data_IF_430789807295
#
_entry.id   IF_430789807295
#
_cell.length_a   1.000
_cell.length_b   1.000
_cell.length_c   1.000
_cell.angle_alpha   90.00
_cell.angle_beta   90.00
_cell.angle_gamma   90.00
#
_symmetry.space_group_name_H-M   'P 1'
#
loop_
_entity.id
_entity.type
_entity.pdbx_description
1 polymer ?
#
# COMPACT_ATOMS: atom_id res chain seq x y z
N UNK A 1 23.33 9.06 20.13
CA UNK A 1 23.46 7.80 19.22
C UNK A 1 22.52 7.41 18.45
N UNK A 2 21.35 6.71 19.40
CA UNK A 2 19.57 6.54 18.54
C UNK A 2 19.51 7.23 17.27
N UNK A 3 19.45 8.41 17.83
CA UNK A 3 19.03 9.58 16.63
C UNK A 3 19.69 9.41 15.61
N UNK A 4 21.13 9.36 15.65
CA UNK A 4 22.07 9.58 14.20
C UNK A 4 21.66 8.33 13.44
N UNK A 5 21.93 7.24 14.43
CA UNK A 5 21.77 5.74 13.92
C UNK A 5 20.30 5.92 13.27
N UNK A 6 18.43 6.25 13.79
CA UNK A 6 17.53 6.32 12.92
C UNK A 6 17.77 7.10 11.61
N UNK A 7 17.97 8.83 11.32
CA UNK A 7 18.47 9.56 10.37
C UNK A 7 19.18 8.95 9.58
N UNK A 8 20.41 8.36 9.72
CA UNK A 8 21.52 7.49 8.85
C UNK A 8 20.25 6.70 8.23
N UNK A 9 19.96 5.50 8.63
CA UNK A 9 19.19 4.81 7.79
C UNK A 9 17.77 5.30 7.83
N UNK A 10 17.45 6.17 7.84
CA UNK A 10 16.16 6.93 7.12
C UNK A 10 16.40 7.25 5.10
N UNK A 11 17.59 8.68 5.89
CA UNK A 11 18.45 8.93 4.43
C UNK A 11 18.74 7.59 3.55
N UNK A 12 19.62 6.37 4.10
CA UNK A 12 20.13 5.58 2.53
C UNK A 12 18.59 4.91 2.89
N UNK A 13 17.53 4.51 3.10
CA UNK A 13 16.34 3.83 3.00
C UNK A 13 15.72 5.03 1.97
N UNK A 14 15.39 6.29 2.07
CA UNK A 14 14.94 6.68 0.96
C UNK A 14 15.69 7.11 -0.20
N UNK A 15 16.90 6.99 0.30
CA UNK A 15 17.73 7.31 -1.28
C UNK A 15 17.50 5.98 -2.12
N UNK A 16 17.79 4.75 -1.41
CA UNK A 16 17.54 3.76 -2.20
C UNK A 16 15.94 3.62 -2.69
N UNK A 17 15.48 3.70 -2.27
CA UNK A 17 13.70 4.08 -2.44
C UNK A 17 13.59 5.05 -4.04
N UNK A 18 14.39 6.23 -4.02
CA UNK A 18 14.44 7.30 -4.51
C UNK A 18 15.00 7.16 -5.56
N UNK A 19 16.03 6.51 -5.78
CA UNK A 19 17.14 5.59 -6.86
C UNK A 19 15.94 4.59 -7.56
N UNK A 20 15.24 3.73 -6.77
CA UNK A 20 14.45 3.03 -7.48
C UNK A 20 13.20 3.23 -8.17
N UNK A 21 12.69 4.37 -7.38
CA UNK A 21 11.35 5.02 -8.18
C UNK A 21 11.72 5.87 -9.45
N UNK A 22 13.11 6.76 -9.54
CA UNK A 22 13.75 7.01 -10.29
C UNK A 22 14.06 5.92 -11.86
N UNK A 23 14.60 4.63 -11.71
CA UNK A 23 14.58 3.96 -12.71
C UNK A 23 13.18 3.23 -12.85
N UNK A 24 12.41 3.28 -12.12
CA UNK A 24 11.00 3.23 -13.06
C UNK A 24 10.41 4.02 -13.54
N UNK A 25 10.32 5.66 -13.52
CA UNK A 25 10.29 6.00 -13.84
C UNK A 25 11.12 6.32 -15.40
N UNK A 26 11.93 5.92 -15.46
CA UNK A 26 12.82 6.10 -16.65
C UNK A 26 12.68 5.37 -17.90
N UNK A 27 12.33 3.50 -17.03
CA UNK A 27 11.50 2.49 -17.85
C UNK A 27 10.22 2.92 -18.30
N UNK A 28 9.51 3.82 -17.97
CA UNK A 28 7.91 3.90 -18.09
C UNK A 28 8.55 5.25 -19.12
N UNK A 29 9.22 6.36 -19.32
CA UNK A 29 9.14 7.54 -20.32
C UNK A 29 10.11 7.21 -21.26
N UNK A 30 11.01 5.76 -21.06
CA UNK A 30 11.48 5.21 -22.55
C UNK A 30 11.04 4.68 -23.61
N UNK A 31 9.57 4.75 -23.09
CA UNK A 31 7.75 4.25 -24.54
C UNK A 31 8.32 5.43 -25.21
N UNK A 32 7.50 5.24 -26.34
CA UNK A 32 7.24 6.26 -27.15
C UNK A 32 5.98 7.69 -27.04
N UNK A 33 5.86 8.18 -27.67
CA UNK A 33 4.84 9.53 -27.16
C UNK A 33 3.66 8.88 -27.15
N UNK A 34 2.42 9.42 -26.18
CA UNK A 34 1.06 8.91 -26.64
C UNK A 34 0.66 9.77 -27.43
N UNK A 35 -0.49 9.38 -28.32
CA UNK A 35 -0.90 10.49 -29.03
C UNK A 35 -1.99 10.89 -28.69
N UNK A 36 -2.68 9.84 -27.55
CA UNK A 36 -3.69 10.85 -26.91
C UNK A 36 -3.18 11.57 -25.56
N UNK A 37 -4.67 12.69 -25.79
CA UNK A 37 -4.69 13.89 -25.03
C UNK A 37 -3.97 13.32 -23.80
N UNK A 38 -3.04 12.98 -22.29
CA UNK A 38 -3.08 12.40 -21.24
C UNK A 38 -2.64 13.15 -20.29
N UNK A 39 -2.80 14.47 -20.29
CA UNK A 39 -2.57 15.32 -19.48
C UNK A 39 -3.73 16.52 -19.41
N UNK A 40 -4.72 16.89 -20.48
CA UNK A 40 -5.48 17.97 -20.71
C UNK A 40 -6.33 17.50 -19.49
N UNK A 41 -7.53 18.74 -19.51
CA UNK A 41 -8.54 18.73 -18.47
C UNK A 41 -8.10 18.74 -17.12
N UNK A 42 -7.39 19.26 -16.49
CA UNK A 42 -6.45 19.01 -15.13
C UNK A 42 -7.66 18.86 -13.94
N UNK A 43 -8.71 20.09 -14.23
CA UNK A 43 -10.08 19.77 -13.18
C UNK A 43 -10.64 18.23 -13.53
N UNK A 44 -11.01 17.87 -14.23
CA UNK A 44 -11.47 16.03 -14.90
C UNK A 44 -10.44 15.17 -13.83
N UNK A 45 -9.06 15.50 -14.49
CA UNK A 45 -8.34 14.01 -14.07
C UNK A 45 -7.61 14.82 -12.80
N UNK A 46 -7.85 15.22 -11.62
CA UNK A 46 -7.72 15.56 -10.58
C UNK A 46 -9.46 14.85 -9.45
N UNK A 47 -10.40 15.50 -9.89
CA UNK A 47 -11.60 14.52 -9.72
C UNK A 47 -11.43 13.08 -9.68
N UNK A 48 -11.31 12.52 -10.91
CA UNK A 48 -10.54 11.27 -11.35
C UNK A 48 -10.02 10.22 -10.35
N UNK A 49 -8.95 11.49 -9.73
CA UNK A 49 -8.22 10.99 -8.72
C UNK A 49 -8.30 10.76 -7.83
N UNK A 50 -9.84 11.63 -6.89
CA UNK A 50 -10.41 11.65 -6.48
C UNK A 50 -11.26 10.51 -6.00
N UNK A 51 -12.21 10.89 -7.09
CA UNK A 51 -13.00 9.44 -7.31
C UNK A 51 -12.31 7.78 -7.56
N UNK A 52 -11.62 7.93 -8.08
CA UNK A 52 -10.95 6.18 -8.50
C UNK A 52 -9.81 5.85 -7.52
N UNK A 53 -9.04 6.81 -7.02
CA UNK A 53 -7.78 6.69 -6.03
C UNK A 53 -8.43 6.30 -4.49
N UNK A 54 -8.73 7.66 -4.30
CA UNK A 54 -9.59 7.96 -2.89
C UNK A 54 -10.87 7.12 -2.79
N UNK A 55 -11.62 7.32 -3.64
CA UNK A 55 -12.96 7.52 -3.73
C UNK A 55 -13.18 5.48 -3.79
N UNK A 56 -12.14 4.91 -3.99
CA UNK A 56 -11.94 3.29 -4.44
C UNK A 56 -13.03 3.21 -5.12
N UNK A 57 -13.53 3.53 -6.45
CA UNK A 57 -14.65 3.28 -6.92
C UNK A 57 -14.77 1.81 -8.20
N UNK A 58 -13.58 1.42 -8.46
CA UNK A 58 -13.38 0.26 -9.06
C UNK A 58 -13.08 -0.66 -8.40
N UNK A 59 -12.90 -0.49 -6.92
CA UNK A 59 -12.51 -2.19 -5.94
C UNK A 59 -13.62 -2.14 -5.18
N UNK A 60 -14.96 -1.05 -5.29
CA UNK A 60 -16.26 -1.15 -4.86
C UNK A 60 -17.08 -1.97 -5.77
N UNK A 61 -16.77 -2.08 -7.22
CA UNK A 61 -17.12 -2.42 -8.25
C UNK A 61 -17.12 -4.27 -8.17
N UNK A 62 -18.76 -4.44 -8.25
CA UNK A 62 -18.31 -6.16 -8.26
C UNK A 62 -17.62 -6.57 -9.34
N UNK A 63 -16.96 -7.71 -9.06
CA UNK A 63 -15.89 -8.16 -9.83
C UNK A 63 -16.57 -8.99 -10.72
N UNK A 64 -16.40 -10.36 -11.99
CA UNK A 64 -16.65 -11.38 -12.68
C UNK A 64 -17.27 -12.19 -11.39
N UNK A 65 -17.88 -13.43 -11.70
CA UNK A 65 -18.54 -14.03 -10.89
C UNK A 65 -19.53 -13.51 -9.94
N UNK A 66 -19.65 -11.95 -9.35
CA UNK A 66 -20.15 -11.22 -8.36
C UNK A 66 -19.26 -11.52 -7.15
N UNK A 67 -17.87 -11.84 -7.36
CA UNK A 67 -17.14 -11.40 -6.14
C UNK A 67 -16.07 -10.33 -5.75
N UNK A 68 -16.71 -9.64 -4.84
CA UNK A 68 -16.15 -8.50 -4.38
C UNK A 68 -14.77 -8.22 -3.43
N UNK A 69 -14.17 -7.66 -3.92
CA UNK A 69 -12.57 -7.30 -2.90
C UNK A 69 -12.93 -6.46 -2.00
N UNK A 70 -14.40 -5.63 -1.36
CA UNK A 70 -14.13 -4.85 -0.68
C UNK A 70 -13.40 -5.05 0.41
N UNK A 71 -13.32 -5.83 1.24
CA UNK A 71 -12.15 -6.08 2.33
C UNK A 71 -11.10 -5.16 2.06
N UNK A 72 -10.60 -4.93 0.98
CA UNK A 72 -9.57 -3.75 0.51
C UNK A 72 -9.81 -2.59 0.46
N UNK A 73 -10.85 -2.08 0.75
CA UNK A 73 -11.19 -0.85 1.19
C UNK A 73 -11.44 -0.41 2.73
N UNK A 74 -11.46 -1.63 3.63
CA UNK A 74 -11.18 -1.38 4.93
C UNK A 74 -9.58 -1.01 4.76
N UNK A 75 -8.57 -2.25 4.25
CA UNK A 75 -7.10 -2.31 4.34
C UNK A 75 -6.58 -0.68 3.45
N UNK A 76 -7.33 0.15 2.43
CA UNK A 76 -6.62 0.85 1.65
C UNK A 76 -6.90 2.37 2.55
N UNK A 77 -8.21 2.73 3.05
CA UNK A 77 -8.65 3.53 4.02
C UNK A 77 -8.24 3.24 5.23
N UNK A 78 -7.89 2.49 6.12
CA UNK A 78 -7.06 1.66 7.28
C UNK A 78 -5.86 2.78 7.05
N UNK A 79 -4.75 2.10 6.00
CA UNK A 79 -3.45 2.62 5.80
C UNK A 79 -3.44 3.67 5.60
N UNK A 80 -4.02 4.80 4.95
CA UNK A 80 -4.20 6.36 4.77
C UNK A 80 -4.46 6.48 6.24
N UNK A 81 -5.41 6.36 7.13
CA UNK A 81 -5.38 6.56 8.46
C UNK A 81 -3.82 6.17 9.72
N UNK A 82 -3.59 5.62 9.00
CA UNK A 82 -2.35 4.80 9.89
C UNK A 82 -1.42 5.82 9.39
N UNK A 83 -0.88 6.04 8.23
CA UNK A 83 0.16 6.88 7.61
C UNK A 83 0.69 7.52 8.31
N UNK A 84 -0.96 8.19 9.28
CA UNK A 84 -0.64 9.59 9.95
C UNK A 84 0.35 8.98 11.11
N UNK A 85 0.17 7.77 11.88
CA UNK A 85 1.24 7.37 12.85
C UNK A 85 2.77 7.28 12.60
N UNK A 86 2.62 7.10 10.95
CA UNK A 86 3.72 6.48 10.37
C UNK A 86 4.69 8.17 10.31
N UNK A 87 4.06 8.89 9.65
CA UNK A 87 4.61 10.28 10.21
C UNK A 87 4.54 10.63 10.93
N UNK A 88 4.31 10.78 12.42
CA UNK A 88 4.29 10.36 13.37
C UNK A 88 5.65 10.19 13.99
N UNK A 89 5.97 8.96 13.78
CA UNK A 89 7.21 7.87 14.21
C UNK A 89 8.13 8.34 13.53
N UNK A 90 8.21 9.13 12.15
CA UNK A 90 9.19 9.28 11.84
C UNK A 90 9.71 10.60 11.98
N UNK A 91 8.63 11.76 12.33
CA UNK A 91 9.11 12.97 12.97
C UNK A 91 9.66 13.35 13.74
N UNK A 92 9.18 12.13 15.04
CA UNK A 92 9.55 11.91 16.31
C UNK A 92 11.51 11.63 16.27
N UNK A 93 11.32 10.44 15.50
CA UNK A 93 12.33 9.97 15.71
C UNK A 93 13.68 10.80 14.99
N UNK A 94 13.27 11.93 13.57
CA UNK A 94 14.00 12.65 13.26
C UNK A 94 14.31 14.33 14.50
N UNK A 95 13.43 14.37 14.85
CA UNK A 95 13.13 15.58 15.90
C UNK A 95 12.58 15.50 17.09
N UNK A 96 13.45 14.84 18.17
CA UNK A 96 13.08 14.33 19.24
C UNK A 96 11.88 15.50 19.98
N UNK A 97 10.69 15.06 20.47
CA UNK A 97 10.03 15.97 21.25
C UNK A 97 8.90 16.42 20.23
N UNK A 98 8.98 16.63 18.98
CA UNK A 98 7.71 16.47 17.65
C UNK A 98 7.21 15.50 17.68
N UNK A 99 5.97 15.56 18.45
CA UNK A 99 4.62 14.59 17.89
C UNK A 99 3.29 15.31 17.56
N UNK A 100 2.68 14.23 17.20
CA UNK A 100 1.06 14.17 17.60
C UNK A 100 0.54 14.85 19.16
N UNK A 101 1.50 14.22 19.61
CA UNK A 101 1.43 14.35 21.62
C UNK A 101 1.09 16.21 21.39
N UNK A 102 2.00 17.24 20.70
CA UNK A 102 2.10 18.74 21.16
C UNK A 102 0.55 19.16 20.50
N UNK A 103 -0.56 18.23 19.78
CA UNK A 103 -1.60 18.47 19.79
C UNK A 103 -2.47 19.18 21.07
N UNK A 104 -3.50 19.42 21.28
CA UNK A 104 -4.49 19.40 21.95
C UNK A 104 -4.84 18.10 22.15
N UNK A 105 -5.37 18.05 23.42
CA UNK A 105 -5.70 16.44 23.87
C UNK A 105 -7.28 15.87 22.75
N UNK A 106 -8.45 17.47 22.77
CA UNK A 106 -9.63 17.47 21.69
C UNK A 106 -9.10 16.64 20.62
N UNK A 107 -7.69 17.22 19.46
CA UNK A 107 -7.47 17.06 18.62
C UNK A 107 -6.25 15.33 18.57
N UNK A 108 -5.70 15.76 19.73
CA UNK A 108 -5.08 14.08 19.74
C UNK A 108 -5.90 12.70 19.86
N UNK A 109 -6.35 12.60 20.59
CA UNK A 109 -6.85 11.69 21.10
C UNK A 109 -7.91 11.36 20.33
N UNK A 110 -9.21 11.61 19.58
CA UNK A 110 -9.43 11.34 18.44
C UNK A 110 -9.04 10.49 17.21
N UNK A 111 -7.57 11.05 17.36
CA UNK A 111 -6.79 10.88 16.05
C UNK A 111 -5.75 9.27 16.65
N UNK A 112 -5.91 9.47 17.91
CA UNK A 112 -4.82 7.90 18.71
C UNK A 112 -6.02 6.72 18.22
N UNK A 113 -7.06 7.32 18.53
CA UNK A 113 -8.42 6.77 18.66
C UNK A 113 -8.69 5.93 17.29
N UNK A 114 -8.93 6.70 16.67
CA UNK A 114 -8.85 6.24 14.81
C UNK A 114 -7.74 5.49 14.39
N UNK A 115 -6.45 5.70 14.50
CA UNK A 115 -5.11 4.79 14.22
C UNK A 115 -5.55 3.39 15.19
N UNK A 116 -5.73 3.29 16.54
CA UNK A 116 -5.77 2.04 17.15
C UNK A 116 -6.40 1.03 16.56
N UNK A 117 -7.72 1.32 16.60
CA UNK A 117 -9.20 0.89 15.96
C UNK A 117 -9.02 0.82 14.70
N UNK A 118 -8.58 1.12 13.74
CA UNK A 118 -8.12 1.37 12.28
C UNK A 118 -6.97 0.11 12.34
N UNK A 119 -5.97 0.00 13.05
CA UNK A 119 -4.85 -1.03 13.18
C UNK A 119 -5.41 -2.44 12.97
N UNK A 120 -6.24 -2.63 13.80
CA UNK A 120 -7.28 -3.78 14.46
C UNK A 120 -7.86 -4.00 13.43
N UNK A 121 -8.85 -2.93 12.91
CA UNK A 121 -9.23 -3.43 11.62
C UNK A 121 -8.72 -3.83 10.08
N UNK A 122 -7.68 -3.27 9.99
CA UNK A 122 -6.49 -3.80 8.91
C UNK A 122 -6.10 -5.10 9.54
N UNK A 123 -5.80 -5.45 10.64
CA UNK A 123 -5.35 -6.67 10.80
C UNK A 123 -6.18 -7.57 10.77
N UNK A 124 -7.60 -7.99 11.19
CA UNK A 124 -8.89 -8.71 10.75
C UNK A 124 -8.57 -8.63 9.08
N UNK A 125 -8.68 -7.48 8.28
CA UNK A 125 -9.10 -7.58 7.03
C UNK A 125 -7.69 -8.50 6.30
N UNK A 126 -6.32 -8.40 6.90
CA UNK A 126 -5.45 -9.23 6.61
C UNK A 126 -5.74 -10.83 7.03
N UNK A 127 -5.90 -11.15 8.25
CA UNK A 127 -6.44 -12.61 8.41
C UNK A 127 -7.47 -13.14 7.34
N UNK A 128 -8.57 -12.13 6.65
CA UNK A 128 -9.74 -12.69 6.36
C UNK A 128 -8.88 -12.88 4.74
N UNK A 129 -8.24 -11.62 4.43
CA UNK A 129 -7.22 -12.19 3.14
C UNK A 129 -6.20 -13.16 2.72
N UNK A 130 -6.22 -13.32 3.62
CA UNK A 130 -5.09 -14.86 3.94
C UNK A 130 -5.71 -15.92 3.87
N UNK A 131 -6.91 -15.67 4.74
CA UNK A 131 -8.10 -17.27 4.49
C UNK A 131 -8.68 -16.82 3.28
N UNK A 132 -9.06 -15.92 2.71
CA UNK A 132 -9.13 -15.75 1.33
C UNK A 132 -8.76 -16.27 -0.08
N UNK A 133 -6.86 -16.31 0.31
CA UNK A 133 -6.44 -16.91 -0.70
C UNK A 133 -5.79 -18.60 -0.25
N UNK A 134 -6.19 -18.67 0.63
CA UNK A 134 -6.14 -20.09 0.55
C UNK A 134 -6.75 -20.93 1.25
N UNK A 135 -7.85 -20.92 1.52
CA UNK A 135 -9.27 -21.23 1.66
C UNK A 135 -10.55 -21.11 0.52
N UNK A 136 -10.78 -20.32 0.62
CA UNK A 136 -11.44 -19.67 -0.55
C UNK A 136 -11.53 -19.55 -1.48
N UNK A 137 -9.93 -19.51 -2.28
CA UNK A 137 -9.37 -19.21 -3.62
C UNK A 137 -10.20 -19.00 -4.50
N UNK A 138 -9.97 -17.78 -5.00
CA UNK A 138 -10.79 -17.28 -6.55
C UNK A 138 -10.23 -18.06 -7.60
N UNK A 139 -11.22 -17.96 -8.37
CA UNK A 139 -10.35 -18.00 -9.56
C UNK A 139 -9.17 -16.93 -10.59
N UNK A 140 -8.78 -17.58 -10.95
CA UNK A 140 -7.43 -16.35 -11.43
C UNK A 140 -6.49 -15.67 -10.21
N UNK A 141 -6.72 -15.70 -9.35
CA UNK A 141 -6.02 -15.56 -7.85
C UNK A 141 -5.23 -16.19 -7.40
N UNK A 142 -4.24 -16.67 -7.61
CA UNK A 142 -3.43 -17.97 -6.99
C UNK A 142 -2.72 -17.28 -5.80
N UNK A 143 -2.19 -18.17 -5.07
CA UNK A 143 -1.18 -17.65 -3.79
C UNK A 143 0.36 -17.34 -4.71
N UNK A 144 0.84 -16.64 -3.94
CA UNK A 144 2.24 -16.46 -4.80
C UNK A 144 3.61 -16.45 -3.19
N UNK A 145 4.58 -15.89 -3.47
CA UNK A 145 5.53 -15.68 -2.34
C UNK A 145 5.31 -13.92 -2.12
N UNK A 146 5.43 -13.14 -3.19
CA UNK A 146 5.42 -11.83 -2.74
C UNK A 146 4.33 -11.48 -1.99
N UNK A 147 2.60 -12.19 -2.19
CA UNK A 147 1.76 -11.48 -1.66
C UNK A 147 1.74 -12.30 -0.56
N UNK A 148 1.92 -13.11 -0.06
CA UNK A 148 2.33 -14.06 1.17
C UNK A 148 3.65 -12.37 2.15
N UNK A 149 4.82 -12.02 1.63
CA UNK A 149 5.43 -11.33 2.40
C UNK A 149 4.84 -10.17 2.64
N UNK A 150 3.99 -9.36 1.63
CA UNK A 150 3.45 -8.20 1.58
C UNK A 150 2.45 -8.40 2.48
N UNK A 151 1.70 -9.29 2.78
CA UNK A 151 0.28 -9.52 3.69
C UNK A 151 1.15 -9.55 5.18
N UNK A 152 2.14 -10.32 5.04
CA UNK A 152 2.85 -10.37 6.38
C UNK A 152 3.70 -8.88 6.97
N UNK A 153 4.48 -8.43 5.93
CA UNK A 153 4.87 -6.75 6.12
C UNK A 153 3.79 -5.77 6.74
N UNK A 154 2.70 -6.21 6.03
CA UNK A 154 1.32 -5.10 6.51
C UNK A 154 1.14 -5.75 8.04
N UNK A 155 0.77 -7.32 8.04
CA UNK A 155 0.70 -7.87 9.73
C UNK A 155 1.46 -7.69 10.61
N UNK A 156 2.67 -7.68 10.26
CA UNK A 156 3.93 -7.18 11.28
C UNK A 156 3.75 -5.54 11.84
N UNK A 157 3.38 -4.42 10.93
CA UNK A 157 3.16 -3.14 10.96
C UNK A 157 1.73 -3.04 11.88
N UNK A 158 0.76 -3.92 11.77
CA UNK A 158 0.19 -3.78 12.52
C UNK A 158 -0.08 -4.43 13.86
N UNK A 159 0.98 -5.10 14.12
CA UNK A 159 1.18 -6.23 15.08
C UNK A 159 1.97 -5.41 16.33
N UNK A 160 3.22 -5.07 15.60
CA UNK A 160 4.56 -4.04 16.13
C UNK A 160 3.90 -2.72 16.63
N UNK A 161 3.17 -2.18 15.60
CA UNK A 161 2.43 -0.90 16.76
C UNK A 161 1.27 -1.15 17.44
N UNK A 162 0.76 -2.19 18.03
CA UNK A 162 0.29 -2.99 18.99
C UNK A 162 1.31 -2.87 20.58
N UNK A 163 2.55 -3.55 20.00
CA UNK A 163 3.62 -3.86 20.88
C UNK A 163 3.66 -2.81 21.43
N UNK A 164 4.43 -1.74 20.37
CA UNK A 164 4.89 -0.08 20.90
C UNK A 164 4.29 0.27 21.66
N UNK A 165 3.16 0.73 21.64
CA UNK A 165 2.10 1.37 22.16
C UNK A 165 1.28 0.54 23.14
N UNK A 166 1.24 -0.77 23.20
CA UNK A 166 1.14 -1.58 24.65
C UNK A 166 2.26 -1.92 26.02
N UNK A 167 3.32 -1.33 25.21
CA UNK A 167 4.39 -1.29 26.45
C UNK A 167 4.94 0.16 26.74
N UNK A 168 4.24 1.04 26.51
CA UNK A 168 4.04 2.39 26.54
C UNK A 168 3.03 2.70 27.30
N UNK A 169 2.28 2.19 27.29
CA UNK A 169 0.51 2.72 28.03
C UNK A 169 1.07 1.21 29.83
N UNK A 170 1.90 0.13 29.30
CA UNK A 170 2.17 -0.21 30.43
C UNK A 170 3.14 0.02 31.47
N UNK A 171 4.21 0.79 30.77
CA UNK A 171 5.02 1.49 31.77
C UNK A 171 4.73 2.84 32.18
N UNK A 172 3.51 3.81 31.53
CA UNK A 172 2.95 4.22 32.12
C UNK A 172 2.20 4.15 33.35
N UNK A 173 1.25 3.34 33.14
CA UNK A 173 0.50 2.81 34.38
C UNK A 173 1.64 2.65 35.79
N UNK A 174 2.74 1.33 35.21
CA UNK A 174 3.55 0.91 36.43
C UNK A 174 4.31 2.14 36.78
N UNK A 175 4.33 3.46 36.18
CA UNK A 175 5.12 4.46 36.82
C UNK A 175 4.33 5.57 37.91
N UNK A 176 2.74 5.54 37.16
CA UNK A 176 1.97 6.49 37.99
C UNK A 176 1.07 6.26 38.18
N UNK A 177 0.98 4.26 38.59
CA UNK A 177 -0.19 3.66 38.99
C UNK A 177 -1.76 4.47 38.72
N UNK A 178 -1.57 5.14 37.46
CA UNK A 178 -2.73 5.68 36.56
C UNK A 178 -3.83 4.63 35.92
N UNK A 179 -4.71 4.88 35.57
CA UNK A 179 -5.37 4.14 34.48
C UNK A 179 -5.39 4.01 33.01
N UNK A 180 -5.33 2.74 32.38
CA UNK A 180 -4.74 3.01 30.54
C UNK A 180 -6.26 4.21 29.92
N UNK A 181 -5.26 4.52 28.86
CA UNK A 181 -5.92 5.60 28.57
C UNK A 181 -7.07 5.20 27.69
N UNK A 182 -8.19 5.97 27.42
CA UNK A 182 -9.61 5.37 26.72
C UNK A 182 -9.61 5.37 25.23
N UNK A 183 -8.73 6.47 24.78
CA UNK A 183 -8.60 6.86 23.34
C UNK A 183 -7.50 5.41 23.01
N UNK A 184 -6.99 4.57 23.65
CA UNK A 184 -6.21 3.42 23.00
C UNK A 184 -6.64 2.10 23.43
N UNK A 185 -7.97 1.56 23.06
CA UNK A 185 -8.58 0.79 23.64
C UNK A 185 -7.83 -0.96 23.64
N UNK A 186 -7.35 -1.03 22.17
CA UNK A 186 -6.56 -2.10 22.30
C UNK A 186 -5.39 -2.11 22.12
N UNK A 187 -4.48 -1.46 21.90
CA UNK A 187 -3.19 -1.02 22.86
C UNK A 187 -3.48 -0.89 24.20
N UNK A 188 -4.12 -0.69 25.20
CA UNK A 188 -4.41 -0.85 26.30
C UNK A 188 -4.44 -2.21 26.64
N UNK A 189 -5.64 -3.10 26.08
CA UNK A 189 -5.49 -4.44 26.26
C UNK A 189 -4.64 -5.02 25.91
N UNK A 190 -3.73 -4.94 24.56
CA UNK A 190 -2.30 -5.62 25.20
C UNK A 190 -1.38 -4.86 26.08
N UNK A 191 -1.56 -3.75 27.03
CA UNK A 191 -0.61 -3.51 27.63
C UNK A 191 -1.41 -4.58 29.14
N UNK A 192 -2.18 -4.90 29.15
CA UNK A 192 -2.60 -6.12 30.02
C UNK A 192 -1.76 -7.48 30.30
N UNK A 193 -1.02 -7.92 28.92
CA UNK A 193 -0.34 -9.08 28.91
C UNK A 193 0.91 -8.47 29.27
N UNK A 194 1.60 -7.59 29.29
CA UNK A 194 2.66 -6.43 30.24
C UNK A 194 2.24 -5.85 31.75
N UNK A 195 1.34 -5.70 31.90
CA UNK A 195 0.95 -5.63 33.92
C UNK A 195 1.71 -5.68 34.80
N UNK A 196 1.92 -7.14 34.47
CA UNK A 196 3.82 -7.53 35.86
C UNK A 196 4.78 -6.97 35.31
N UNK A 197 5.32 -5.79 34.42
CA UNK A 197 6.32 -5.64 34.12
C UNK A 197 6.41 -4.31 35.10
N UNK A 198 7.84 -4.01 35.37
CA UNK A 198 8.04 -2.61 36.13
C UNK A 198 8.28 -1.52 35.13
N UNK A 199 8.11 -0.25 35.31
CA UNK A 199 8.24 0.86 34.43
C UNK A 199 9.74 0.42 33.55
N UNK A 200 10.74 0.46 33.94
CA UNK A 200 12.11 0.18 33.65
C UNK A 200 11.92 -1.04 32.65
N UNK A 201 11.33 -2.29 32.72
CA UNK A 201 10.71 -2.90 31.97
C UNK A 201 10.47 -2.94 30.58
N UNK A 202 9.03 -1.87 30.90
CA UNK A 202 8.21 -1.82 29.93
C UNK A 202 8.89 -0.76 29.19
N UNK A 203 10.00 0.43 29.52
CA UNK A 203 10.76 1.49 28.51
C UNK A 203 11.52 0.42 27.64
N UNK A 204 12.13 -0.46 27.95
CA UNK A 204 13.23 -1.20 27.16
C UNK A 204 11.72 -2.28 26.26
N UNK A 205 10.75 -2.69 26.42
CA UNK A 205 10.12 -2.82 25.67
C UNK A 205 9.83 -1.42 24.21
N UNK A 206 9.16 -0.63 25.21
CA UNK A 206 8.73 0.66 23.84
C UNK A 206 10.47 0.62 23.01
N UNK A 207 11.40 0.57 23.83
CA UNK A 207 12.52 0.98 22.35
C UNK A 207 12.85 0.04 21.64
N UNK A 208 12.15 -1.79 22.36
CA UNK A 208 12.45 -2.65 21.25
C UNK A 208 11.44 -2.59 19.89
N UNK A 209 10.33 -2.02 20.41
CA UNK A 209 8.87 -2.03 19.73
C UNK A 209 9.01 -1.10 18.79
N UNK A 210 9.70 -0.22 19.20
CA UNK A 210 10.01 1.04 18.29
C UNK A 210 10.53 0.50 17.03
N UNK A 211 11.88 0.16 17.17
CA UNK A 211 13.14 -0.37 16.39
C UNK A 211 12.81 -1.45 16.02
N UNK A 212 11.93 -2.57 15.97
CA UNK A 212 11.39 -3.45 15.34
C UNK A 212 10.59 -3.02 14.20
N UNK A 213 9.64 -2.04 14.50
CA UNK A 213 8.79 -1.22 13.63
C UNK A 213 9.22 -0.90 12.58
N UNK A 214 10.01 0.54 13.24
CA UNK A 214 10.88 0.93 12.34
C UNK A 214 11.62 0.28 11.44
N UNK A 215 12.20 -0.69 11.58
CA UNK A 215 12.90 -1.33 10.53
C UNK A 215 12.07 -2.41 9.67
N UNK A 216 11.14 -3.11 9.96
CA UNK A 216 9.32 -2.99 9.28
C UNK A 216 9.18 -2.10 8.18
N UNK A 217 9.09 -0.72 8.47
CA UNK A 217 9.00 -0.06 7.87
C UNK A 217 9.73 0.62 6.59
N UNK A 218 10.69 0.61 6.81
CA UNK A 218 12.25 1.13 5.99
C UNK A 218 12.48 -0.18 4.96
N UNK A 219 12.24 -1.25 5.88
CA UNK A 219 12.34 -2.49 4.82
C UNK A 219 11.49 -2.84 3.70
N UNK A 220 9.96 -2.88 4.36
CA UNK A 220 8.91 -2.58 3.56
C UNK A 220 8.44 -1.66 1.99
N UNK A 221 9.22 -0.36 2.80
CA UNK A 221 9.16 1.02 1.51
C UNK A 221 10.05 0.47 0.49
N UNK A 222 11.18 -0.13 0.74
CA UNK A 222 12.36 -0.32 0.25
C UNK A 222 11.84 -1.47 -0.92
N UNK A 223 10.69 -2.50 -0.47
CA UNK A 223 10.69 -4.00 -1.08
C UNK A 223 9.42 -3.17 -1.82
N UNK A 224 8.60 -2.46 -1.94
CA UNK A 224 7.52 -2.27 -2.56
C UNK A 224 7.63 -2.30 -3.66
N UNK A 225 9.13 -1.19 -4.61
CA UNK A 225 9.02 -1.29 -6.11
C UNK A 225 9.25 -2.57 -6.60
N UNK A 226 9.73 -3.93 -5.98
CA UNK A 226 10.32 -4.70 -6.63
C UNK A 226 9.18 -5.97 -6.24
N UNK A 227 7.86 -5.90 -5.66
CA UNK A 227 7.04 -6.48 -4.99
C UNK A 227 5.63 -5.77 -6.09
N UNK A 228 4.55 -7.13 -6.24
CA UNK A 228 3.35 -6.70 -6.60
C UNK A 228 3.08 -5.70 -5.87
N UNK A 229 2.95 -5.36 -4.77
CA UNK A 229 2.95 -3.62 -4.45
C UNK A 229 3.45 -2.12 -5.23
N UNK A 230 4.20 -2.66 -5.85
CA UNK A 230 4.47 -1.68 -7.47
C UNK A 230 3.20 -0.44 -7.36
N UNK A 231 1.86 -1.25 -7.62
CA UNK A 231 0.77 -0.37 -8.66
C UNK A 231 0.62 0.29 -7.13
N UNK A 232 1.03 0.78 -6.04
CA UNK A 232 0.77 1.93 -4.88
C UNK A 232 1.40 3.04 -5.73
N UNK A 233 2.29 3.06 -6.45
CA UNK A 233 3.34 3.67 -7.09
C UNK A 233 2.78 3.97 -8.50
N UNK A 234 1.90 3.01 -9.18
CA UNK A 234 1.49 3.49 -10.48
C UNK A 234 -0.08 4.04 -10.17
N UNK A 235 -0.96 3.30 -10.02
CA UNK A 235 -1.81 3.63 -9.53
C UNK A 235 -2.34 5.52 -9.41
N UNK A 236 -1.88 6.17 -8.85
CA UNK A 236 -1.93 7.40 -9.05
C UNK A 236 -1.46 8.41 -10.33
N UNK A 237 -0.61 7.96 -11.05
CA UNK A 237 -0.20 8.69 -11.91
C UNK A 237 -1.40 8.07 -13.09
N UNK A 238 -1.25 6.77 -13.18
CA UNK A 238 -2.15 5.92 -14.22
C UNK A 238 -3.43 6.41 -14.24
N UNK A 239 -4.45 6.65 -13.30
CA UNK A 239 -5.83 7.37 -12.94
C UNK A 239 -5.09 8.25 -13.43
N UNK A 240 -4.37 9.46 -12.95
CA UNK A 240 -4.49 10.51 -13.74
C UNK A 240 -4.55 11.10 -14.92
N UNK A 241 -3.64 10.14 -15.84
CA UNK A 241 -2.93 10.01 -17.17
C UNK A 241 -4.18 9.42 -17.49
N UNK A 242 -5.08 8.39 -17.20
CA UNK A 242 -6.12 7.44 -18.19
C UNK A 242 -7.19 8.07 -19.33
N UNK A 243 -7.55 7.32 -20.54
CA UNK A 243 -7.97 7.89 -21.60
C UNK A 243 -9.50 8.28 -20.94
N UNK A 244 -10.32 9.94 -20.94
CA UNK A 244 -11.44 10.35 -20.85
C UNK A 244 -12.01 10.14 -22.14
N UNK A 245 -11.36 10.20 -23.06
CA UNK A 245 -11.97 10.59 -24.52
C UNK A 245 -12.54 9.64 -25.25
N UNK A 246 -12.45 8.49 -24.94
CA UNK A 246 -13.06 7.04 -25.37
C UNK A 246 -13.39 5.55 -24.60
N UNK A 247 -14.33 5.20 -24.05
CA UNK A 247 -14.10 4.13 -23.45
C UNK A 247 -14.21 2.83 -24.01
N UNK A 248 -12.90 2.99 -24.80
CA UNK A 248 -12.74 1.87 -25.56
C UNK A 248 -11.20 1.34 -25.11
N UNK A 249 -11.11 0.40 -25.12
CA UNK A 249 -9.65 -0.32 -24.71
C UNK A 249 -8.44 0.53 -25.82
N UNK A 250 -7.72 0.78 -25.11
CA UNK A 250 -6.48 1.72 -25.28
C UNK A 250 -5.69 1.07 -26.61
N UNK A 251 -5.50 0.11 -27.27
CA UNK A 251 -4.93 -1.07 -27.73
C UNK A 251 -4.83 0.30 -29.00
N UNK A 252 -3.44 0.14 -29.76
CA UNK A 252 -3.35 0.59 -30.86
C UNK A 252 -3.58 -0.24 -32.28
N UNK A 253 -4.36 0.42 -32.98
CA UNK A 253 -4.53 -0.83 -34.28
C UNK A 253 -3.44 -1.37 -35.04
N UNK A 254 -3.33 -2.52 -35.12
CA UNK A 254 -2.49 -3.04 -36.37
C UNK A 254 -2.45 -2.84 -37.68
N UNK A 255 -0.89 -1.91 -37.93
CA UNK A 255 -1.22 -1.84 -39.20
C UNK A 255 -0.97 -3.29 -40.27
N UNK A 256 -1.67 -3.67 -41.06
CA UNK A 256 -1.74 -4.91 -41.21
C UNK A 256 -0.89 -4.59 -43.16
N UNK A 257 -1.05 -3.38 -43.24
CA UNK A 257 -0.38 -2.98 -44.88
C UNK A 257 1.54 -2.80 -44.24
N UNK A 258 1.86 -2.66 -43.02
CA UNK A 258 3.52 -2.67 -42.94
C UNK A 258 4.55 -4.12 -42.46
N UNK A 259 4.42 -4.97 -43.73
CA UNK A 259 5.07 -6.16 -43.68
C UNK A 259 6.25 -6.71 -42.73
N UNK A 260 7.07 -5.35 -42.42
CA UNK A 260 7.92 -5.43 -41.49
C UNK A 260 8.05 -5.15 -40.24
N UNK A 261 6.95 -4.97 -39.57
CA UNK A 261 6.76 -4.67 -38.05
C UNK A 261 4.99 -4.52 -37.56
N UNK A 262 4.48 -6.06 -37.50
CA UNK A 262 3.56 -6.55 -36.73
C UNK A 262 3.55 -5.98 -35.14
N UNK A 263 2.89 -5.11 -35.04
CA UNK A 263 2.45 -4.39 -33.56
C UNK A 263 4.03 -4.01 -32.95
N UNK A 264 4.10 -4.50 -31.04
CA UNK A 264 4.99 -4.17 -30.08
C UNK A 264 6.06 -5.12 -30.27
N UNK A 265 7.62 -5.56 -30.86
CA UNK A 265 8.53 -6.38 -30.97
C UNK A 265 9.55 -6.03 -29.32
N UNK A 266 9.90 -4.74 -29.01
CA UNK A 266 10.79 -4.27 -28.17
C UNK A 266 9.97 -3.12 -27.31
N UNK A 267 10.18 -3.41 -25.88
CA UNK A 267 9.71 -2.59 -24.73
C UNK A 267 9.52 -1.26 -24.84
N UNK A 268 10.49 -0.35 -25.75
CA UNK A 268 10.61 0.59 -25.94
C UNK A 268 9.43 1.33 -26.82
N UNK A 269 9.14 0.33 -28.06
CA UNK A 269 7.92 0.58 -29.00
C UNK A 269 6.33 0.40 -28.02
N UNK A 270 6.61 0.39 -27.08
CA UNK A 270 5.18 0.85 -26.28
C UNK A 270 4.97 2.08 -25.74
N UNK A 271 4.06 2.96 -25.76
CA UNK A 271 3.65 4.09 -25.58
C UNK A 271 3.91 4.32 -24.03
N UNK A 272 4.74 5.21 -22.90
CA UNK A 272 4.74 5.55 -22.40
C UNK A 272 3.57 5.02 -20.84
N UNK A 273 2.67 6.06 -21.50
CA UNK A 273 0.97 5.17 -20.76
C UNK A 273 1.09 3.85 -20.77
N UNK A 274 1.27 2.72 -22.04
CA UNK A 274 0.82 1.64 -21.82
C UNK A 274 2.11 1.06 -21.09
N UNK A 275 3.12 1.53 -20.90
CA UNK A 275 3.91 1.09 -20.13
C UNK A 275 3.65 1.14 -18.47
N UNK A 276 3.08 2.64 -18.20
CA UNK A 276 2.47 2.55 -16.76
C UNK A 276 1.62 2.02 -16.52
N UNK A 277 0.52 1.40 -17.49
CA UNK A 277 -0.26 0.55 -17.10
C UNK A 277 0.24 -0.86 -16.05
N UNK A 278 1.35 -0.89 -17.22
CA UNK A 278 1.89 -2.61 -16.11
C UNK A 278 2.38 -2.59 -14.90
N UNK A 279 2.39 -0.90 -14.58
CA UNK A 279 2.79 -1.13 -13.25
C UNK A 279 1.43 -0.67 -12.39
N UNK A 280 0.29 -0.05 -12.64
CA UNK A 280 -0.51 0.11 -11.92
C UNK A 280 -1.05 -1.11 -11.73
N UNK A 281 -0.96 -2.56 -12.62
CA UNK A 281 -1.63 -3.68 -12.34
C UNK A 281 -1.43 -4.29 -10.83
N UNK A 282 -3.18 -4.81 -10.33
CA UNK A 282 -3.16 -5.11 -8.93
C UNK A 282 -3.69 -6.41 -8.82
N UNK A 283 -3.53 -7.24 -10.05
CA UNK A 283 -3.70 -8.52 -10.09
C UNK A 283 -5.24 -9.10 -9.66
N UNK A 284 -6.38 -8.10 -10.38
CA UNK A 284 -7.32 -8.08 -10.51
C UNK A 284 -8.36 -9.26 -10.97
N UNK A 285 -7.24 -9.91 -12.00
CA UNK A 285 -8.05 -10.82 -13.06
C UNK A 285 -9.01 -10.18 -13.76
N UNK A 286 -9.81 -9.00 -13.70
CA UNK A 286 -11.04 -8.38 -14.12
C UNK A 286 -10.75 -8.55 -16.02
N UNK A 287 -9.23 -8.23 -16.61
CA UNK A 287 -8.89 -8.21 -18.01
C UNK A 287 -8.95 -9.68 -18.19
N UNK A 288 -8.32 -10.65 -17.90
CA UNK A 288 -8.47 -12.10 -18.15
C UNK A 288 -9.84 -12.30 -18.06
N UNK A 289 -11.02 -12.34 -16.87
CA UNK A 289 -12.23 -12.65 -16.93
C UNK A 289 -13.22 -12.28 -18.26
N UNK A 290 -12.42 -10.98 -18.52
CA UNK A 290 -13.47 -10.71 -19.55
C UNK A 290 -12.99 -10.39 -21.08
N UNK A 291 -11.35 -11.39 -20.77
CA UNK A 291 -11.19 -11.88 -22.43
C UNK A 291 -11.97 -12.71 -22.91
N UNK A 292 -11.94 -12.25 -24.43
CA UNK A 292 -13.36 -13.40 -25.34
C UNK A 292 -12.00 -14.80 -25.20
N UNK A 293 -10.91 -14.15 -25.39
CA UNK A 293 -9.89 -15.22 -26.26
C UNK A 293 -9.75 -16.30 -25.53
N UNK A 294 -9.10 -15.79 -23.77
CA UNK A 294 -9.19 -16.44 -22.76
C UNK A 294 -10.38 -17.90 -22.40
N UNK A 295 -11.80 -16.75 -22.44
CA UNK A 295 -12.90 -17.63 -22.28
C UNK A 295 -13.51 -18.66 -23.09
N UNK A 296 -12.61 -18.35 -25.02
CA UNK A 296 -12.84 -19.55 -25.87
C UNK A 296 -12.02 -20.71 -25.73
N UNK A 297 -11.06 -20.88 -24.55
CA UNK A 297 -10.05 -21.54 -24.44
C UNK A 297 -8.65 -21.33 -25.01
N UNK A 298 -8.72 -20.49 -25.51
CA UNK A 298 -7.18 -19.82 -26.23
C UNK A 298 -6.51 -19.40 -25.52
N UNK A 299 -4.93 -19.72 -25.27
CA UNK A 299 -4.09 -19.32 -24.73
C UNK A 299 -3.16 -17.95 -24.79
N UNK A 300 -4.43 -16.84 -24.33
CA UNK A 300 -4.16 -15.54 -24.15
C UNK A 300 -5.05 -15.42 -23.25
N UNK A 301 -3.96 -14.70 -21.90
CA UNK A 301 -4.67 -14.16 -20.31
C UNK A 301 -3.96 -12.24 -20.72
N UNK A 302 -4.67 -11.92 -20.59
CA UNK A 302 -4.36 -10.45 -20.68
C UNK A 302 -3.50 -9.83 -18.94
N UNK A 303 -4.02 -10.60 -17.99
CA UNK A 303 -3.14 -10.29 -16.82
C UNK A 303 -1.45 -11.27 -16.62
N UNK A 304 -1.34 -12.20 -17.52
CA UNK A 304 -0.23 -13.07 -17.62
C UNK A 304 0.64 -12.29 -18.35
N UNK A 305 0.13 -11.78 -19.38
CA UNK A 305 1.50 -10.92 -20.28
C UNK A 305 1.82 -9.76 -19.72
N UNK A 306 1.10 -8.99 -18.34
CA UNK A 306 1.50 -7.93 -17.90
C UNK A 306 2.79 -8.33 -16.70
N UNK A 307 2.57 -9.77 -16.36
CA UNK A 307 3.80 -10.34 -15.36
C UNK A 307 4.17 -11.36 -15.59
N UNK A 308 4.60 -11.74 -17.13
CA UNK A 308 5.00 -12.37 -17.75
C UNK A 308 6.20 -11.50 -18.27
#
# INVERSE_FOLDING_TARGET
MTQVIFILLLAASFAFFARTTWVFGRAVFAGVADPRPRLDDLPGRLMDVGVYFFGQKKVAEEGPQHRTSKHHLFIFWGFLIITVATVDIIVSGVIPGVSLKLLPDVLNQPIYLAIDVMNLVVLLMIVWAIVRRTIVKPHLIPWNLDAGLILGGIGSLMVTHFLYHGYHVAGEMAATGGSAPWYMPVSSFVATAFGPLSADAAARGVQFGYWLHVLIILTFLNYLPYSKHIHLLGALPNIFARNRSERRLDMPKLDLEDENQWGVAKFEQFSWKSLMDTYACTECARCTNYCPAYNTGKNLSPMQLIHD
#
